data_IF_281215795581
#
_entry.id   IF_281215795581
#
_cell.length_a   1.000
_cell.length_b   1.000
_cell.length_c   1.000
_cell.angle_alpha   90.00
_cell.angle_beta   90.00
_cell.angle_gamma   90.00
#
_symmetry.space_group_name_H-M   'P 1'
#
loop_
_entity.id
_entity.type
_entity.pdbx_description
1 polymer ?
#
# COMPACT_ATOMS: atom_id res chain seq x y z
N UNK A 1 -7.92 10.76 -22.01
CA UNK A 1 -8.62 11.04 -20.66
C UNK A 1 -9.84 12.52 -21.68
N UNK A 2 -11.24 11.92 -20.88
CA UNK A 2 -12.31 12.50 -21.41
C UNK A 2 -12.69 13.89 -20.71
N UNK A 3 -12.58 14.69 -21.22
CA UNK A 3 -13.25 16.00 -21.22
C UNK A 3 -14.58 15.88 -21.31
N UNK A 4 -15.26 17.06 -20.20
CA UNK A 4 -16.66 16.97 -20.74
C UNK A 4 -17.18 18.50 -19.48
N UNK A 5 -18.63 19.16 -21.05
CA UNK A 5 -18.33 20.34 -20.29
C UNK A 5 -19.76 20.41 -19.94
N UNK A 6 -20.26 21.16 -18.76
CA UNK A 6 -21.42 21.43 -18.41
C UNK A 6 -21.93 22.78 -18.71
N UNK A 7 -22.49 23.08 -19.44
CA UNK A 7 -23.36 24.51 -20.32
C UNK A 7 -24.83 24.05 -19.92
N UNK A 8 -25.01 25.59 -19.40
CA UNK A 8 -26.62 26.18 -19.22
C UNK A 8 -27.08 26.80 -20.15
N UNK A 9 -28.10 27.29 -20.23
CA UNK A 9 -28.69 28.35 -21.60
C UNK A 9 -30.34 28.32 -20.98
N UNK A 10 -30.31 29.93 -21.13
CA UNK A 10 -31.87 29.80 -20.50
C UNK A 10 -33.02 29.44 -21.23
N UNK A 11 -34.05 29.14 -21.03
CA UNK A 11 -35.09 28.34 -21.68
C UNK A 11 -36.20 29.42 -22.49
N UNK A 12 -35.34 30.20 -23.14
CA UNK A 12 -36.38 31.61 -23.73
C UNK A 12 -37.61 31.38 -24.63
N UNK A 13 -37.79 29.99 -24.75
CA UNK A 13 -39.84 29.59 -25.25
C UNK A 13 -39.90 28.48 -24.51
N UNK A 14 -39.33 27.46 -24.21
CA UNK A 14 -39.07 25.94 -23.06
C UNK A 14 -37.93 25.38 -22.98
N UNK A 15 -37.74 24.98 -22.14
CA UNK A 15 -36.47 24.24 -21.81
C UNK A 15 -36.30 23.27 -23.31
N UNK A 16 -37.16 22.66 -23.45
CA UNK A 16 -36.98 21.31 -24.34
C UNK A 16 -36.55 22.01 -25.77
N UNK A 17 -37.04 23.24 -26.17
CA UNK A 17 -36.67 23.80 -27.81
C UNK A 17 -35.89 24.60 -27.52
N UNK A 18 -35.25 24.76 -26.15
CA UNK A 18 -33.55 25.48 -26.20
C UNK A 18 -32.73 24.42 -26.25
N UNK A 19 -33.19 22.78 -25.33
CA UNK A 19 -32.01 21.91 -25.88
C UNK A 19 -32.39 21.24 -27.61
N UNK A 20 -33.58 21.46 -28.13
CA UNK A 20 -33.57 20.61 -29.07
C UNK A 20 -32.59 20.98 -29.69
N UNK A 21 -32.89 22.37 -29.82
CA UNK A 21 -31.84 23.86 -31.16
C UNK A 21 -30.34 23.63 -30.71
N UNK A 22 -29.89 23.46 -29.55
CA UNK A 22 -28.84 23.49 -29.07
C UNK A 22 -28.22 22.07 -29.30
N UNK A 23 -28.88 20.58 -29.75
CA UNK A 23 -28.46 19.46 -29.71
C UNK A 23 -28.76 18.97 -31.34
N UNK A 24 -29.43 19.90 -32.04
CA UNK A 24 -29.80 20.20 -33.67
C UNK A 24 -28.23 20.52 -34.40
N UNK A 25 -28.03 21.35 -33.80
CA UNK A 25 -26.83 22.55 -34.26
C UNK A 25 -25.45 21.72 -33.81
N UNK A 26 -25.22 21.60 -32.90
CA UNK A 26 -23.96 21.18 -31.88
C UNK A 26 -23.47 19.00 -32.40
N UNK A 27 -24.43 18.68 -32.26
CA UNK A 27 -24.78 16.99 -32.31
C UNK A 27 -25.17 16.71 -33.64
N UNK A 28 -26.38 17.25 -34.44
CA UNK A 28 -27.04 16.43 -35.76
C UNK A 28 -26.04 17.14 -36.45
N UNK A 29 -25.91 18.59 -37.01
CA UNK A 29 -25.80 19.20 -37.93
C UNK A 29 -24.18 19.39 -38.09
N UNK A 30 -23.45 19.38 -37.29
CA UNK A 30 -22.18 19.99 -37.40
C UNK A 30 -21.31 18.62 -36.85
N UNK A 31 -21.75 17.46 -35.56
CA UNK A 31 -21.12 16.40 -35.50
C UNK A 31 -20.32 17.07 -34.48
N UNK A 32 -20.16 18.15 -33.09
CA UNK A 32 -19.26 18.73 -32.63
C UNK A 32 -19.10 17.65 -31.78
N UNK A 33 -20.03 17.30 -30.84
CA UNK A 33 -20.44 16.81 -29.27
C UNK A 33 -21.63 15.87 -29.18
N UNK A 34 -21.73 15.09 -28.24
CA UNK A 34 -22.47 14.31 -28.15
C UNK A 34 -23.37 15.02 -26.46
N UNK A 35 -24.56 15.19 -26.40
CA UNK A 35 -25.14 16.08 -25.73
C UNK A 35 -25.87 15.05 -24.79
N UNK A 36 -25.96 15.29 -23.57
CA UNK A 36 -26.42 14.44 -22.46
C UNK A 36 -26.91 15.47 -21.74
N UNK A 37 -28.47 15.49 -21.52
CA UNK A 37 -29.32 16.07 -20.41
C UNK A 37 -29.01 15.74 -18.89
N UNK A 38 -28.91 17.13 -18.33
CA UNK A 38 -28.42 17.01 -16.83
C UNK A 38 -29.74 17.86 -16.09
N UNK A 39 -29.97 17.01 -14.78
CA UNK A 39 -31.43 16.96 -14.27
C UNK A 39 -30.77 17.94 -13.04
N UNK A 40 -31.25 18.94 -13.41
CA UNK A 40 -31.18 19.75 -11.84
C UNK A 40 -32.23 20.12 -11.33
N UNK A 41 -33.08 19.52 -10.08
CA UNK A 41 -34.57 19.81 -9.11
C UNK A 41 -34.86 21.66 -8.83
N UNK A 42 -36.06 21.52 -8.89
CA UNK A 42 -35.91 23.23 -8.16
C UNK A 42 -35.83 23.07 -6.74
N UNK A 43 -34.29 23.85 -6.42
CA UNK A 43 -34.36 23.93 -5.53
C UNK A 43 -34.12 25.60 -4.75
N UNK A 44 -34.53 25.16 -2.96
CA UNK A 44 -34.88 26.75 -2.60
C UNK A 44 -34.00 27.67 -2.70
N UNK A 45 -34.40 28.53 -3.28
CA UNK A 45 -33.53 29.81 -3.59
C UNK A 45 -34.15 30.85 -2.75
N UNK A 46 -32.81 31.31 -2.11
CA UNK A 46 -33.10 32.58 -0.92
C UNK A 46 -33.02 34.09 -1.65
N UNK A 47 -32.59 34.79 -0.95
CA UNK A 47 -32.25 36.28 -1.31
C UNK A 47 -30.98 36.36 -2.59
N UNK A 48 -31.23 37.82 -3.25
CA UNK A 48 -30.02 37.85 -4.76
C UNK A 48 -28.58 37.75 -3.46
N UNK A 49 -28.84 38.47 -2.22
CA UNK A 49 -27.72 38.87 -1.69
C UNK A 49 -26.90 37.03 -1.21
N UNK A 50 -27.33 36.88 -0.73
CA UNK A 50 -27.84 35.09 -0.16
C UNK A 50 -26.62 34.42 -1.36
N UNK A 51 -27.52 34.57 -2.48
CA UNK A 51 -27.27 33.77 -3.68
C UNK A 51 -25.32 34.13 -4.27
N UNK A 52 -25.06 35.38 -3.95
CA UNK A 52 -24.13 36.29 -4.08
C UNK A 52 -22.83 35.55 -3.04
N UNK A 53 -23.21 35.72 -2.06
CA UNK A 53 -21.93 35.08 -1.01
C UNK A 53 -22.09 33.74 -1.48
N UNK A 54 -22.76 32.85 -1.57
CA UNK A 54 -22.47 31.44 -1.86
C UNK A 54 -22.45 31.31 -2.90
N UNK A 55 -22.12 31.93 -4.12
CA UNK A 55 -21.79 31.66 -5.26
C UNK A 55 -19.87 31.65 -5.25
N UNK A 56 -19.56 32.18 -4.24
CA UNK A 56 -18.04 32.69 -3.86
C UNK A 56 -17.96 31.30 -2.75
N UNK A 57 -18.83 30.61 -2.55
CA UNK A 57 -18.75 29.43 -1.08
C UNK A 57 -18.18 28.38 -2.11
N UNK A 58 -19.34 28.46 -2.79
CA UNK A 58 -19.44 26.96 -4.12
C UNK A 58 -18.34 27.33 -4.63
N UNK A 59 -17.70 27.99 -5.21
CA UNK A 59 -16.22 27.92 -5.86
C UNK A 59 -14.98 27.50 -5.01
N UNK A 60 -15.73 28.22 -3.80
CA UNK A 60 -14.11 27.11 -2.88
C UNK A 60 -14.35 26.24 -2.92
N UNK A 61 -15.86 25.81 -2.43
CA UNK A 61 -15.78 24.14 -1.97
C UNK A 61 -15.86 23.41 -3.56
N UNK A 62 -15.90 23.95 -5.01
CA UNK A 62 -15.92 23.33 -5.84
C UNK A 62 -13.97 22.83 -5.91
N UNK A 63 -13.47 23.98 -6.26
CA UNK A 63 -11.90 23.30 -5.98
C UNK A 63 -11.42 22.54 -4.98
N UNK A 64 -12.01 22.48 -3.53
CA UNK A 64 -11.93 21.72 -2.39
C UNK A 64 -12.22 20.49 -2.71
N UNK A 65 -13.37 20.10 -3.63
CA UNK A 65 -14.01 18.72 -3.54
C UNK A 65 -13.17 18.42 -4.81
N UNK A 66 -12.72 19.12 -6.04
CA UNK A 66 -11.93 18.70 -6.96
C UNK A 66 -10.58 18.17 -6.31
N UNK A 67 -10.43 18.85 -5.85
CA UNK A 67 -8.50 18.43 -5.37
C UNK A 67 -8.67 17.27 -3.96
N UNK A 68 -9.76 17.17 -3.20
CA UNK A 68 -9.71 15.62 -2.14
C UNK A 68 -10.19 14.57 -3.29
N UNK A 69 -11.19 14.67 -4.33
CA UNK A 69 -11.37 13.85 -5.33
C UNK A 69 -10.02 13.33 -6.44
N UNK A 70 -9.19 14.31 -6.56
CA UNK A 70 -7.69 13.53 -7.33
C UNK A 70 -6.79 13.31 -6.09
N UNK A 71 -6.95 13.36 -5.02
CA UNK A 71 -6.29 12.71 -3.64
C UNK A 71 -6.34 11.33 -3.68
N UNK A 72 -8.30 11.01 -3.85
CA UNK A 72 -8.48 9.92 -3.79
C UNK A 72 -8.03 9.01 -5.12
N UNK A 73 -7.86 9.78 -6.42
CA UNK A 73 -8.13 8.57 -7.16
C UNK A 73 -6.75 8.41 -7.68
N UNK A 74 -5.69 9.53 -6.95
CA UNK A 74 -4.45 9.44 -6.75
C UNK A 74 -3.48 7.97 -5.87
N UNK A 75 -4.51 8.25 -4.43
CA UNK A 75 -4.00 6.88 -4.03
C UNK A 75 -4.36 5.58 -4.07
N UNK A 76 -5.65 5.75 -4.87
CA UNK A 76 -6.00 4.21 -5.13
C UNK A 76 -5.04 3.51 -6.00
N UNK A 77 -4.45 4.73 -7.00
CA UNK A 77 -3.27 4.38 -8.53
C UNK A 77 -2.06 3.86 -7.53
N UNK A 78 -1.68 4.46 -6.23
CA UNK A 78 -0.29 3.85 -5.30
C UNK A 78 -0.61 2.80 -4.91
N UNK A 79 -1.62 2.43 -3.88
CA UNK A 79 -2.57 1.45 -3.30
C UNK A 79 -2.01 -0.02 -4.66
N UNK A 80 -2.58 0.37 -5.69
CA UNK A 80 -3.35 -0.84 -6.79
C UNK A 80 -1.78 -1.26 -7.02
N UNK A 81 -0.34 -0.87 -7.23
CA UNK A 81 0.63 -1.62 -6.97
C UNK A 81 0.92 -2.00 -8.45
N UNK A 82 1.03 -2.91 -8.31
CA UNK A 82 1.32 -3.82 -9.86
C UNK A 82 -0.25 -3.81 -11.01
N UNK A 83 -1.18 -3.48 -10.02
CA UNK A 83 -2.58 -3.93 -11.06
C UNK A 83 -2.88 -2.23 -10.80
N UNK A 84 -2.15 -1.07 -11.30
CA UNK A 84 -2.70 -0.05 -11.75
C UNK A 84 -3.03 0.16 -13.26
N UNK A 85 -2.98 -1.14 -13.89
CA UNK A 85 -3.99 -1.33 -14.76
C UNK A 85 -5.41 -0.99 -14.94
N UNK A 86 -5.97 -1.33 -13.37
CA UNK A 86 -7.37 -1.74 -13.32
C UNK A 86 -7.86 -0.58 -12.32
N UNK A 87 -7.23 0.62 -12.04
CA UNK A 87 -7.75 1.69 -11.33
C UNK A 87 -8.79 2.46 -11.80
N UNK A 88 -9.12 2.20 -12.93
CA UNK A 88 -10.25 2.64 -14.46
C UNK A 88 -11.09 1.97 -13.53
N UNK A 89 -11.59 0.49 -13.64
CA UNK A 89 -12.31 -0.41 -13.26
C UNK A 89 -12.78 -0.15 -11.85
N UNK A 90 -11.96 0.71 -11.02
CA UNK A 90 -12.33 0.71 -9.75
C UNK A 90 -12.43 2.00 -8.85
N UNK A 91 -12.70 2.50 -10.08
CA UNK A 91 -13.30 3.73 -10.18
C UNK A 91 -14.36 3.97 -10.35
N UNK A 92 -15.40 4.00 -9.63
CA UNK A 92 -16.91 3.74 -9.99
C UNK A 92 -17.59 4.55 -9.08
N UNK A 93 -18.37 5.60 -9.63
CA UNK A 93 -20.11 5.93 -8.51
C UNK A 93 -20.97 5.45 -8.64
N UNK A 94 -21.87 4.66 -7.62
CA UNK A 94 -22.96 4.56 -7.61
C UNK A 94 -22.68 2.73 -8.37
N UNK A 95 -21.77 2.38 -8.25
CA UNK A 95 -21.43 1.17 -9.27
C UNK A 95 -21.27 1.24 -10.51
N UNK A 96 -21.72 2.56 -11.56
CA UNK A 96 -21.33 2.52 -12.31
C UNK A 96 -20.01 3.24 -13.02
N UNK A 97 -19.12 3.24 -14.08
CA UNK A 97 -18.79 3.71 -14.71
C UNK A 97 -18.82 5.16 -14.81
N UNK A 98 -17.29 6.08 -14.35
CA UNK A 98 -18.13 7.70 -14.14
C UNK A 98 -18.75 7.97 -15.55
N UNK A 99 -18.36 7.91 -16.42
CA UNK A 99 -18.90 8.13 -17.81
C UNK A 99 -20.77 8.11 -17.85
N UNK A 100 -21.18 7.19 -17.42
CA UNK A 100 -22.38 6.90 -17.51
C UNK A 100 -22.84 7.39 -16.34
N UNK A 101 -22.16 7.58 -15.01
CA UNK A 101 -22.60 8.32 -14.21
C UNK A 101 -22.81 9.86 -14.50
N UNK A 102 -21.87 10.42 -14.86
CA UNK A 102 -21.71 12.24 -15.48
C UNK A 102 -23.42 11.98 -16.46
N UNK A 103 -23.63 11.17 -17.64
CA UNK A 103 -24.41 11.22 -18.25
C UNK A 103 -25.43 10.88 -18.13
N UNK A 104 -25.94 10.27 -17.10
CA UNK A 104 -27.02 9.96 -16.41
C UNK A 104 -27.48 10.26 -15.16
N UNK A 105 -26.52 11.75 -14.55
CA UNK A 105 -27.31 11.96 -13.30
C UNK A 105 -28.41 12.37 -12.81
N UNK A 106 -28.50 12.30 -11.95
CA UNK A 106 -29.55 12.31 -11.33
C UNK A 106 -29.24 12.93 -9.83
N UNK A 107 -29.85 14.04 -9.83
CA UNK A 107 -29.85 14.54 -8.29
C UNK A 107 -30.30 13.51 -7.13
N UNK A 108 -29.77 13.43 -6.00
CA UNK A 108 -29.83 12.21 -5.03
C UNK A 108 -30.61 13.19 -3.90
N UNK A 109 -31.90 13.30 -3.74
CA UNK A 109 -32.82 13.77 -3.21
C UNK A 109 -33.22 13.12 -1.56
N UNK A 110 -32.45 11.83 -1.59
CA UNK A 110 -31.97 11.37 -0.17
C UNK A 110 -31.43 12.33 0.80
N UNK A 111 -30.03 12.56 -0.29
CA UNK A 111 -29.08 13.41 0.56
C UNK A 111 -28.91 14.58 0.39
N UNK A 112 -29.37 15.04 -0.45
CA UNK A 112 -29.96 16.55 -0.26
C UNK A 112 -31.11 16.95 -1.04
N UNK A 113 -31.78 17.24 -0.26
CA UNK A 113 -32.94 17.62 0.09
C UNK A 113 -34.17 18.63 -0.94
N UNK A 114 -33.88 18.94 -1.71
CA UNK A 114 -35.02 20.31 -2.31
C UNK A 114 -35.62 20.98 -1.33
N UNK A 115 -36.05 20.67 -0.50
CA UNK A 115 -36.75 21.50 0.46
C UNK A 115 -35.85 22.14 1.54
N UNK A 116 -34.44 21.62 1.70
CA UNK A 116 -34.06 22.70 2.33
C UNK A 116 -32.74 24.00 1.99
N UNK A 117 -32.01 24.77 2.49
CA UNK A 117 -32.15 25.88 1.65
C UNK A 117 -30.39 25.52 0.63
N UNK A 118 -30.09 26.56 0.48
CA UNK A 118 -29.29 26.14 -0.94
C UNK A 118 -27.75 25.94 0.21
N UNK A 119 -27.59 26.77 0.97
CA UNK A 119 -26.42 26.97 2.11
C UNK A 119 -26.52 25.63 3.18
N UNK A 120 -27.36 25.32 3.07
CA UNK A 120 -27.76 23.84 4.13
C UNK A 120 -27.02 22.84 3.33
N UNK A 121 -27.32 22.84 1.81
CA UNK A 121 -27.05 21.62 0.82
C UNK A 121 -25.60 21.74 0.94
N UNK A 122 -25.21 22.98 0.55
CA UNK A 122 -23.49 23.11 0.30
C UNK A 122 -22.59 22.68 1.92
N UNK A 123 -23.40 23.38 2.63
CA UNK A 123 -22.75 22.40 4.44
C UNK A 123 -22.56 21.08 4.66
N UNK A 124 -23.59 20.54 3.96
CA UNK A 124 -23.79 18.96 4.21
C UNK A 124 -22.73 18.36 3.35
N UNK A 125 -22.38 19.06 2.02
CA UNK A 125 -21.35 18.35 1.11
C UNK A 125 -20.13 18.76 1.55
N UNK A 126 -19.53 19.70 2.31
CA UNK A 126 -18.74 20.55 2.96
C UNK A 126 -17.97 19.46 3.63
N UNK A 127 -18.69 19.38 4.69
CA UNK A 127 -18.62 18.48 5.90
C UNK A 127 -18.82 16.80 5.51
N UNK A 128 -19.07 16.17 4.18
CA UNK A 128 -19.31 15.19 4.09
C UNK A 128 -18.09 14.78 3.32
N UNK A 129 -17.58 16.04 2.16
CA UNK A 129 -15.93 15.74 2.17
C UNK A 129 -15.21 15.72 2.76
N UNK A 130 -14.84 16.63 3.45
CA UNK A 130 -14.16 16.78 4.74
C UNK A 130 -14.40 15.48 5.45
N UNK A 131 -15.10 15.08 6.26
CA UNK A 131 -15.39 13.45 6.44
C UNK A 131 -14.06 12.66 5.79
N UNK A 132 -14.61 12.51 4.47
CA UNK A 132 -13.83 11.36 3.55
C UNK A 132 -12.25 11.87 3.38
N UNK A 133 -11.88 13.22 3.43
CA UNK A 133 -10.34 13.47 3.03
C UNK A 133 -10.04 13.01 4.81
N UNK A 134 -10.49 12.98 6.08
CA UNK A 134 -9.80 12.65 7.06
C UNK A 134 -9.94 10.88 7.50
N UNK A 135 -11.18 10.67 6.66
CA UNK A 135 -10.89 9.01 6.21
C UNK A 135 -9.43 8.89 5.55
N UNK A 136 -9.68 9.25 4.14
CA UNK A 136 -8.56 9.11 3.76
C UNK A 136 -7.32 8.91 4.48
N UNK A 137 -6.75 10.40 5.35
CA UNK A 137 -5.39 10.67 5.51
C UNK A 137 -5.39 9.43 6.87
N UNK A 138 -6.30 8.97 7.71
CA UNK A 138 -6.42 8.12 8.51
C UNK A 138 -5.80 6.97 8.16
N UNK A 139 -6.73 6.13 6.48
CA UNK A 139 -6.39 4.63 5.92
C UNK A 139 -4.96 4.93 5.51
N UNK A 140 -4.48 6.04 5.20
CA UNK A 140 -3.33 5.83 3.91
C UNK A 140 -2.33 6.18 4.74
N UNK A 141 -1.83 6.73 6.55
CA UNK A 141 -1.31 6.57 7.08
C UNK A 141 -0.90 5.31 7.58
N UNK A 142 -1.99 4.76 7.86
CA UNK A 142 -1.95 3.17 8.60
C UNK A 142 -1.34 2.29 6.85
N UNK A 143 -1.97 2.14 5.76
CA UNK A 143 -1.25 1.55 4.64
C UNK A 143 0.33 1.82 4.42
N UNK A 144 0.54 3.19 4.81
CA UNK A 144 2.21 3.24 4.64
C UNK A 144 3.19 3.00 5.34
N UNK A 145 2.31 2.91 6.98
CA UNK A 145 3.18 2.34 7.84
C UNK A 145 2.93 0.99 7.45
N UNK A 146 2.34 -0.28 7.38
CA UNK A 146 2.45 -1.29 6.99
C UNK A 146 3.21 -1.80 5.77
N UNK A 147 2.97 -1.12 4.86
CA UNK A 147 4.16 -0.62 3.71
C UNK A 147 5.53 -0.95 3.83
N UNK A 148 5.85 0.27 4.83
CA UNK A 148 7.14 0.46 5.09
C UNK A 148 7.39 -0.57 6.50
N UNK A 149 6.83 -0.76 7.29
CA UNK A 149 7.15 -1.70 7.78
C UNK A 149 7.92 -4.04 6.97
N UNK A 150 6.86 -3.67 6.00
CA UNK A 150 7.59 -5.35 4.95
C UNK A 150 8.38 -4.55 4.93
N UNK A 151 8.77 -3.29 4.31
CA UNK A 151 10.18 -3.22 2.89
C UNK A 151 10.98 -3.43 3.82
N UNK A 152 10.66 -2.97 4.90
CA UNK A 152 12.02 -3.11 6.11
C UNK A 152 12.59 -4.56 6.48
N UNK A 153 11.62 -5.51 7.11
CA UNK A 153 11.56 -6.65 6.88
C UNK A 153 11.84 -7.43 5.57
N UNK A 154 11.62 -7.27 4.52
CA UNK A 154 12.12 -7.80 2.89
C UNK A 154 13.50 -7.27 2.65
N UNK A 155 14.16 -6.11 3.12
CA UNK A 155 15.54 -5.39 2.68
C UNK A 155 16.26 -6.99 3.82
N UNK A 156 15.71 -6.82 5.68
CA UNK A 156 16.61 -7.51 6.49
C UNK A 156 16.66 -9.19 6.35
N UNK A 157 15.56 -9.36 4.61
CA UNK A 157 15.71 -11.05 4.28
C UNK A 157 16.25 -11.28 3.01
N UNK A 158 17.16 -10.06 1.96
CA UNK A 158 17.48 -10.17 0.63
C UNK A 158 18.99 -9.54 0.72
N UNK A 159 19.43 -9.59 2.28
CA UNK A 159 20.68 -9.06 2.33
C UNK A 159 22.14 -10.45 2.21
N UNK A 160 23.65 -9.67 1.57
CA UNK A 160 24.19 -10.88 1.84
C UNK A 160 24.35 -11.77 3.29
N UNK A 161 24.99 -13.16 3.44
CA UNK A 161 25.01 -13.66 4.41
C UNK A 161 25.18 -12.88 5.61
N UNK A 162 26.26 -11.85 5.53
CA UNK A 162 26.75 -10.59 6.75
C UNK A 162 26.14 -10.08 7.40
N UNK A 163 24.31 -9.79 6.39
CA UNK A 163 23.50 -8.86 7.09
C UNK A 163 22.35 -9.56 7.56
N UNK A 164 22.22 -10.80 6.33
CA UNK A 164 20.39 -11.06 6.14
C UNK A 164 20.24 -11.86 7.39
N UNK A 165 18.72 -12.28 7.91
CA UNK A 165 18.54 -12.75 9.18
C UNK A 165 18.65 -14.29 9.07
N UNK A 166 19.33 -15.09 9.59
CA UNK A 166 19.77 -16.57 8.83
C UNK A 166 18.59 -17.45 9.29
N UNK A 167 17.24 -16.95 10.63
CA UNK A 167 16.06 -17.83 10.48
C UNK A 167 15.16 -18.70 9.37
N UNK A 168 15.63 -17.96 8.31
CA UNK A 168 14.75 -18.95 7.37
C UNK A 168 15.80 -19.64 6.14
N UNK A 169 17.14 -19.64 6.90
CA UNK A 169 18.20 -20.36 6.10
C UNK A 169 18.48 -21.80 6.77
N UNK A 170 18.14 -21.39 8.34
CA UNK A 170 18.24 -23.04 9.35
C UNK A 170 17.89 -23.61 9.29
N UNK A 171 17.59 -24.48 10.47
CA UNK A 171 16.83 -25.62 10.56
C UNK A 171 17.53 -26.45 11.97
N UNK A 172 16.48 -27.09 12.37
CA UNK A 172 16.93 -27.65 13.75
C UNK A 172 17.94 -28.71 13.70
N UNK A 173 18.03 -29.59 12.35
CA UNK A 173 18.82 -30.39 12.63
C UNK A 173 20.51 -29.93 12.25
N UNK A 174 20.68 -28.53 11.88
CA UNK A 174 22.08 -27.66 12.16
C UNK A 174 22.77 -27.89 13.47
N UNK A 175 21.42 -27.35 14.59
CA UNK A 175 22.12 -27.37 15.27
C UNK A 175 22.27 -28.48 16.55
N UNK A 176 23.25 -28.46 17.83
CA UNK A 176 23.03 -29.17 19.04
C UNK A 176 22.38 -28.65 19.93
N UNK A 177 21.25 -28.78 20.05
CA UNK A 177 20.05 -28.38 21.46
C UNK A 177 20.52 -28.86 22.56
N UNK A 178 19.99 -28.30 23.71
CA UNK A 178 19.78 -28.55 25.14
C UNK A 178 21.46 -29.56 25.97
N UNK A 179 22.12 -28.70 25.26
CA UNK A 179 23.72 -29.26 25.39
C UNK A 179 24.17 -28.41 26.67
N UNK A 180 24.44 -29.33 27.29
CA UNK A 180 25.31 -28.75 28.91
C UNK A 180 26.80 -27.77 28.45
N UNK A 181 27.30 -28.89 27.20
CA UNK A 181 28.86 -28.51 27.05
C UNK A 181 29.22 -27.85 25.82
N UNK A 182 28.47 -28.31 25.07
CA UNK A 182 28.60 -28.07 23.37
C UNK A 182 27.60 -26.82 23.06
N UNK A 183 28.10 -26.11 21.98
CA UNK A 183 27.06 -25.28 21.11
C UNK A 183 27.40 -25.39 19.75
N UNK A 184 26.81 -24.74 18.96
CA UNK A 184 26.67 -24.99 17.29
C UNK A 184 26.69 -23.81 17.10
N UNK A 185 27.78 -23.17 16.36
CA UNK A 185 28.21 -21.47 15.98
C UNK A 185 27.78 -21.57 14.68
N UNK A 186 27.40 -20.48 13.78
CA UNK A 186 27.14 -20.07 12.41
C UNK A 186 28.70 -18.79 12.15
N UNK A 187 29.13 -19.56 11.00
CA UNK A 187 30.52 -19.20 10.42
C UNK A 187 30.28 -18.31 9.06
N UNK A 188 30.12 -17.61 8.90
CA UNK A 188 30.23 -17.13 7.35
C UNK A 188 31.63 -16.72 7.37
N UNK A 189 32.01 -17.82 5.81
CA UNK A 189 33.30 -18.38 5.26
C UNK A 189 33.51 -17.42 3.75
N UNK A 190 34.60 -16.27 3.73
CA UNK A 190 34.55 -16.14 1.93
C UNK A 190 34.76 -17.43 1.17
N UNK A 191 33.95 -17.08 -0.07
CA UNK A 191 34.01 -18.41 -1.13
C UNK A 191 35.09 -19.26 -1.31
N UNK A 192 35.87 -18.23 -1.74
CA UNK A 192 37.20 -18.47 -2.30
C UNK A 192 38.32 -19.28 -0.89
N UNK A 193 37.69 -19.08 0.22
CA UNK A 193 38.33 -20.00 1.88
C UNK A 193 37.50 -21.01 2.01
N UNK A 194 36.68 -21.59 1.11
CA UNK A 194 36.10 -22.83 2.12
C UNK A 194 36.78 -24.02 1.81
N UNK A 195 37.87 -24.41 0.98
CA UNK A 195 38.33 -25.38 1.04
C UNK A 195 39.56 -24.89 1.99
N UNK A 196 40.09 -23.77 2.88
CA UNK A 196 41.14 -24.03 3.56
C UNK A 196 39.78 -24.20 5.24
N UNK A 197 38.85 -23.53 5.05
CA UNK A 197 38.07 -23.67 6.05
C UNK A 197 37.58 -25.21 6.47
N UNK A 198 37.59 -26.36 5.68
CA UNK A 198 37.55 -27.40 5.50
C UNK A 198 38.34 -28.31 6.02
N UNK A 199 40.13 -27.64 5.53
CA UNK A 199 40.81 -28.98 6.21
C UNK A 199 41.37 -27.89 7.35
N UNK A 200 41.02 -26.80 7.83
CA UNK A 200 41.60 -26.31 8.84
C UNK A 200 40.74 -25.36 10.18
N UNK A 201 39.59 -25.86 10.02
CA UNK A 201 38.53 -25.31 10.55
C UNK A 201 38.51 -26.25 12.41
N UNK A 202 38.85 -27.49 12.26
CA UNK A 202 39.22 -28.09 13.58
C UNK A 202 40.62 -27.49 14.18
N UNK A 203 41.19 -26.76 13.88
CA UNK A 203 42.97 -26.60 14.13
C UNK A 203 42.88 -24.72 14.84
N UNK A 204 41.16 -24.09 14.70
CA UNK A 204 41.00 -23.03 14.91
C UNK A 204 41.42 -22.91 16.39
N UNK A 205 40.94 -23.75 17.19
CA UNK A 205 40.72 -23.73 18.89
C UNK A 205 40.86 -25.10 19.37
N UNK A 206 41.39 -25.52 20.37
CA UNK A 206 41.11 -26.82 20.97
C UNK A 206 39.95 -27.27 21.56
N UNK A 207 39.08 -28.38 22.00
CA UNK A 207 38.06 -28.55 22.26
C UNK A 207 37.00 -28.63 20.77
N UNK A 208 37.18 -28.52 19.73
CA UNK A 208 36.16 -28.20 18.35
C UNK A 208 36.12 -29.82 17.81
N UNK A 209 34.37 -30.43 17.90
CA UNK A 209 33.88 -31.54 17.61
C UNK A 209 34.66 -31.98 15.87
N UNK A 210 35.14 -32.79 15.79
CA UNK A 210 35.62 -33.00 14.65
C UNK A 210 34.88 -33.46 13.48
N UNK A 211 34.77 -33.35 12.02
CA UNK A 211 33.40 -33.41 11.28
C UNK A 211 32.20 -32.64 11.77
N UNK A 212 31.99 -31.77 12.54
CA UNK A 212 30.92 -30.68 13.11
C UNK A 212 30.46 -30.31 12.15
N UNK A 213 31.59 -29.38 11.11
CA UNK A 213 30.96 -28.14 9.98
C UNK A 213 30.49 -28.88 8.81
N UNK A 214 29.01 -28.09 8.74
CA UNK A 214 28.16 -28.15 7.52
C UNK A 214 28.40 -27.12 7.11
N UNK A 215 27.81 -27.47 5.16
CA UNK A 215 27.51 -25.82 4.50
C UNK A 215 26.26 -25.80 4.41
N UNK A 216 25.35 -24.85 5.06
CA UNK A 216 23.56 -25.01 4.84
C UNK A 216 23.54 -24.03 3.38
N UNK A 217 23.99 -22.86 2.93
CA UNK A 217 23.70 -22.36 1.62
C UNK A 217 25.18 -21.90 1.35
N UNK A 218 25.04 -20.81 0.44
CA UNK A 218 25.73 -20.12 -0.55
C UNK A 218 25.07 -19.10 -0.80
N UNK A 219 25.67 -17.85 -1.04
CA UNK A 219 25.38 -16.75 -1.57
C UNK A 219 27.04 -16.46 -3.05
N UNK A 220 26.88 -15.42 -3.26
CA UNK A 220 27.81 -15.04 -3.96
C UNK A 220 29.14 -15.12 -4.13
N UNK A 221 29.19 -14.50 -2.57
CA UNK A 221 30.62 -14.15 -2.17
C UNK A 221 31.01 -15.00 -1.29
N UNK A 222 30.19 -15.34 -0.11
CA UNK A 222 30.03 -16.28 0.86
C UNK A 222 29.31 -17.81 0.86
N UNK A 223 30.14 -18.27 1.65
CA UNK A 223 29.23 -19.73 2.21
C UNK A 223 28.87 -19.74 3.89
N UNK A 224 27.56 -19.72 4.53
CA UNK A 224 26.86 -20.21 5.69
C UNK A 224 27.28 -21.58 6.39
N UNK A 225 28.47 -21.84 6.42
CA UNK A 225 28.86 -23.05 7.58
C UNK A 225 28.36 -22.81 9.07
N UNK A 226 28.25 -24.59 9.73
CA UNK A 226 28.37 -24.45 11.21
C UNK A 226 29.29 -25.03 11.71
N UNK A 227 30.13 -24.91 13.02
CA UNK A 227 30.94 -25.36 13.63
C UNK A 227 30.09 -26.20 14.99
N UNK A 228 30.59 -27.07 15.44
CA UNK A 228 30.24 -27.59 17.28
C UNK A 228 31.47 -27.63 17.69
N UNK A 229 31.29 -26.92 18.62
CA UNK A 229 32.57 -26.55 19.88
C UNK A 229 32.13 -26.67 21.29
N UNK A 230 33.17 -26.48 22.34
CA UNK A 230 32.75 -26.51 23.39
C UNK A 230 32.43 -24.98 24.31
N UNK A 231 31.30 -24.88 24.97
CA UNK A 231 30.70 -23.44 25.32
C UNK A 231 32.31 -22.62 25.81
N UNK A 232 33.20 -23.13 26.50
CA UNK A 232 33.98 -22.80 27.21
C UNK A 232 35.01 -22.15 25.73
N UNK A 233 34.78 -22.30 24.42
CA UNK A 233 36.31 -22.01 24.06
C UNK A 233 35.44 -21.13 22.83
N UNK A 234 34.17 -20.81 22.69
CA UNK A 234 33.55 -19.95 22.19
C UNK A 234 34.14 -18.70 21.55
N UNK A 235 34.49 -17.76 22.91
CA UNK A 235 35.32 -16.39 22.55
C UNK A 235 36.26 -16.52 21.78
N UNK A 236 37.23 -17.59 22.72
CA UNK A 236 38.64 -17.76 21.87
C UNK A 236 38.42 -18.03 20.13
N UNK A 237 37.49 -19.21 19.85
CA UNK A 237 37.41 -19.28 18.62
C UNK A 237 36.74 -18.20 17.68
N UNK A 238 36.18 -17.46 18.59
CA UNK A 238 35.53 -15.93 17.34
C UNK A 238 36.76 -15.27 17.29
N UNK A 239 37.36 -15.37 18.16
CA UNK A 239 38.73 -14.46 17.90
C UNK A 239 39.25 -14.92 16.70
N UNK A 240 40.72 -16.16 16.37
CA UNK A 240 40.80 -16.98 16.11
C UNK A 240 40.29 -16.86 14.34
N UNK A 241 38.91 -17.21 14.17
CA UNK A 241 37.81 -17.23 13.30
C UNK A 241 37.95 -15.53 12.90
N UNK A 242 37.82 -14.56 13.55
CA UNK A 242 38.24 -13.05 12.66
C UNK A 242 39.60 -12.82 12.40
N UNK A 243 40.85 -13.26 12.80
CA UNK A 243 42.25 -13.21 12.38
C UNK A 243 41.91 -14.12 10.54
N UNK A 244 41.46 -14.95 10.61
CA UNK A 244 41.52 -15.58 9.65
C UNK A 244 40.40 -15.04 8.43
N UNK A 245 39.67 -13.71 8.63
CA UNK A 245 39.31 -13.37 7.90
C UNK A 245 37.04 -14.39 7.80
N UNK A 246 37.42 -15.48 8.64
CA UNK A 246 35.74 -15.80 9.11
C UNK A 246 35.00 -14.90 10.07
N UNK A 247 33.93 -14.72 9.71
CA UNK A 247 32.98 -14.03 10.68
C UNK A 247 31.47 -14.82 10.94
N UNK A 248 31.81 -15.37 12.42
CA UNK A 248 30.89 -15.81 13.23
C UNK A 248 29.40 -15.10 13.56
N UNK A 249 28.75 -15.47 13.25
CA UNK A 249 27.23 -14.64 13.14
C UNK A 249 26.20 -15.11 14.70
N UNK A 250 26.28 -14.38 15.50
CA UNK A 250 25.11 -14.16 16.49
C UNK A 250 24.01 -15.10 16.33
N UNK A 251 23.87 -15.96 16.22
CA UNK A 251 22.98 -16.55 16.30
C UNK A 251 22.17 -17.82 17.43
N UNK A 252 21.32 -17.72 17.74
CA UNK A 252 20.51 -18.68 19.00
C UNK A 252 19.63 -19.42 18.75
N UNK A 253 19.11 -20.73 18.47
CA UNK A 253 18.45 -21.41 17.40
C UNK A 253 17.05 -21.73 18.58
N UNK A 254 16.25 -20.99 18.40
CA UNK A 254 14.82 -21.27 19.03
C UNK A 254 14.15 -21.29 17.95
N UNK A 255 12.97 -22.32 18.51
CA UNK A 255 11.87 -23.05 17.61
C UNK A 255 10.24 -21.78 17.81
N UNK A 256 10.56 -21.40 18.85
CA UNK A 256 9.36 -20.41 18.89
C UNK A 256 9.43 -18.85 18.74
N UNK A 257 10.55 -18.32 18.59
CA UNK A 257 10.76 -17.17 18.09
C UNK A 257 11.24 -17.69 16.63
N UNK A 258 11.44 -18.05 16.06
CA UNK A 258 11.89 -18.41 14.38
C UNK A 258 10.18 -18.38 14.16
N UNK A 259 9.50 -19.47 14.82
CA UNK A 259 7.81 -19.04 14.04
C UNK A 259 7.33 -18.34 14.73
N UNK A 260 7.35 -17.40 15.92
CA UNK A 260 6.34 -16.12 15.91
C UNK A 260 7.03 -15.21 14.85
N UNK A 261 8.10 -14.81 14.76
CA UNK A 261 8.70 -14.32 13.47
C UNK A 261 8.16 -14.12 12.33
N UNK A 262 8.32 -15.29 11.59
CA UNK A 262 7.57 -15.94 10.36
C UNK A 262 6.08 -15.26 10.90
N UNK A 263 5.50 -16.01 11.61
CA UNK A 263 3.83 -15.37 11.75
C UNK A 263 3.69 -14.22 11.73
N UNK A 264 4.49 -12.99 12.22
CA UNK A 264 4.41 -11.83 12.39
C UNK A 264 4.37 -11.09 10.54
N UNK A 265 5.44 -12.10 10.20
CA UNK A 265 5.63 -11.44 8.42
C UNK A 265 4.62 -11.63 7.66
N UNK A 266 3.71 -12.93 8.14
CA UNK A 266 2.46 -13.66 7.56
C UNK A 266 1.17 -12.65 7.62
N UNK A 267 1.30 -12.27 9.01
CA UNK A 267 0.43 -11.38 9.39
C UNK A 267 0.47 -9.87 8.81
N UNK A 268 1.47 -9.87 8.74
CA UNK A 268 2.00 -7.81 8.41
C UNK A 268 1.70 -8.05 6.95
N UNK A 269 1.42 -9.13 6.20
CA UNK A 269 1.47 -9.15 4.47
C UNK A 269 0.15 -9.56 4.51
N UNK A 270 -1.03 -10.21 5.49
CA UNK A 270 -2.12 -10.68 5.83
C UNK A 270 -3.16 -9.05 5.90
N UNK A 271 -3.05 -8.09 6.89
CA UNK A 271 -3.07 -7.07 7.24
C UNK A 271 -2.91 -5.96 6.16
N UNK A 272 -2.29 -6.09 4.93
CA UNK A 272 -1.93 -5.26 4.64
C UNK A 272 -2.63 -5.43 3.31
N UNK A 273 -2.80 -6.56 2.88
CA UNK A 273 -4.23 -7.02 1.76
C UNK A 273 -5.63 -7.04 2.48
N UNK A 274 -6.17 -7.10 3.96
CA UNK A 274 -6.82 -6.31 4.17
C UNK A 274 -7.11 -5.15 3.97
N UNK A 275 -6.07 -4.52 4.88
CA UNK A 275 -6.23 -3.21 4.55
C UNK A 275 -6.32 -2.60 2.88
N UNK A 276 -5.80 -3.01 2.16
CA UNK A 276 -5.81 -2.94 0.88
C UNK A 276 -7.17 -2.87 0.02
N UNK A 277 -7.97 -4.44 0.38
CA UNK A 277 -9.65 -4.64 -0.13
C UNK A 277 -10.45 -3.61 0.58
N UNK A 278 -10.28 -3.22 2.18
CA UNK A 278 -11.27 -2.22 2.59
C UNK A 278 -11.19 -0.74 2.12
N UNK A 279 -9.73 -0.48 1.55
CA UNK A 279 -9.73 0.54 0.90
C UNK A 279 -10.62 1.05 -0.20
N UNK A 280 -10.49 -0.49 -1.22
CA UNK A 280 -11.17 -0.40 -2.52
C UNK A 280 -12.32 -0.30 -2.16
N UNK A 281 -13.21 -1.19 -2.00
CA UNK A 281 -14.55 -1.21 -1.17
C UNK A 281 -15.17 -0.08 -0.77
N UNK A 282 -14.94 0.46 0.65
CA UNK A 282 -15.19 2.09 1.13
C UNK A 282 -15.30 3.20 -0.26
N UNK A 283 -14.03 3.36 -0.95
CA UNK A 283 -14.23 4.00 -2.24
C UNK A 283 -15.50 3.78 -2.95
N UNK A 284 -15.48 2.43 -3.21
CA UNK A 284 -17.22 2.15 -4.16
C UNK A 284 -18.41 2.92 -3.17
N UNK A 285 -18.25 2.54 -2.08
CA UNK A 285 -18.90 3.20 -0.91
C UNK A 285 -19.44 4.89 -0.97
N UNK A 286 -18.31 4.91 -1.14
CA UNK A 286 -17.82 7.01 -0.42
C UNK A 286 -18.77 7.61 -2.22
N UNK A 287 -18.70 6.91 -3.21
CA UNK A 287 -19.24 7.66 -4.65
C UNK A 287 -20.45 7.02 -4.98
N UNK A 288 -21.01 6.41 -3.92
CA UNK A 288 -22.33 5.87 -4.01
C UNK A 288 -23.22 6.73 -2.89
#
# INVERSE_FOLDING_TARGET
MSEYWLISAPGDKTCQQTWETMNNLTSKQNNLCENFKFHIPDLKVGTLDQLVGLSDDLGKLDAYVEQSTRKIASYLGDVLEDQRDKLYENLQANNNDLTTYITRFQWDLAKYPTKQSLRNIADIISKQVGQIDADLKTKSAAYNNLKGNLQNLEKKQTGSLLTRNLADLVKREHFILDSEYLTTLLVIVPKQMINDWNVNYEKITDMIVPRSSQMITQDNDYALCTVTLFKKVVDEFKLHARERKFVVREFTYNEEELAAGKNEITKLVTDKKKQFVSFVLVNVVILN
#
